data_IF_490197144632
#
_entry.id   IF_490197144632
#
_cell.length_a   1.000
_cell.length_b   1.000
_cell.length_c   1.000
_cell.angle_alpha   90.00
_cell.angle_beta   90.00
_cell.angle_gamma   90.00
#
_symmetry.space_group_name_H-M   'P 1'
#
loop_
_entity.id
_entity.type
_entity.pdbx_description
1 polymer ?
#
# COMPACT_ATOMS: atom_id res chain seq x y z
N UNK A 1 -34.58 12.28 -31.04
CA UNK A 1 -34.49 11.00 -29.84
C UNK A 1 -33.50 10.49 -29.11
N UNK A 2 -32.16 11.64 -28.85
CA UNK A 2 -31.16 11.03 -28.15
C UNK A 2 -31.26 10.85 -26.33
N UNK A 3 -31.92 11.52 -25.65
CA UNK A 3 -32.14 11.62 -24.70
C UNK A 3 -31.98 10.09 -23.62
N UNK A 4 -32.59 9.63 -24.41
CA UNK A 4 -32.61 7.95 -23.84
C UNK A 4 -31.28 6.95 -23.99
N UNK A 5 -30.76 7.45 -24.62
CA UNK A 5 -29.06 6.89 -24.50
C UNK A 5 -28.26 6.96 -24.28
N UNK A 6 -28.33 8.48 -23.83
CA UNK A 6 -27.34 8.91 -22.58
C UNK A 6 -27.68 8.72 -21.20
N UNK A 7 -28.73 8.53 -21.08
CA UNK A 7 -29.44 8.38 -19.50
C UNK A 7 -29.07 6.94 -19.33
N UNK A 8 -29.46 5.94 -20.28
CA UNK A 8 -29.18 4.25 -20.58
C UNK A 8 -27.56 4.32 -19.75
N UNK A 9 -26.50 5.32 -20.69
CA UNK A 9 -24.86 4.99 -20.74
C UNK A 9 -24.41 5.82 -19.39
N UNK A 10 -25.11 6.71 -18.11
CA UNK A 10 -24.74 6.91 -17.19
C UNK A 10 -25.48 5.76 -16.27
N UNK A 11 -26.49 5.68 -16.34
CA UNK A 11 -26.44 4.37 -15.39
C UNK A 11 -25.73 3.47 -15.67
N UNK A 12 -25.48 3.03 -16.50
CA UNK A 12 -24.12 1.86 -16.57
C UNK A 12 -22.90 2.13 -15.98
N UNK A 13 -22.18 3.31 -16.24
CA UNK A 13 -21.26 3.97 -15.48
C UNK A 13 -21.17 3.95 -14.04
N UNK A 14 -22.18 4.41 -13.47
CA UNK A 14 -22.49 4.44 -12.00
C UNK A 14 -22.39 3.27 -11.25
N UNK A 15 -22.79 2.50 -12.42
CA UNK A 15 -23.36 0.97 -11.59
C UNK A 15 -22.03 0.04 -11.76
N UNK A 16 -21.12 0.70 -12.35
CA UNK A 16 -19.68 -0.56 -13.28
C UNK A 16 -18.76 0.68 -11.86
N UNK A 17 -18.36 1.69 -11.24
CA UNK A 17 -17.83 2.39 -10.44
C UNK A 17 -18.24 1.73 -9.24
N UNK A 18 -19.32 1.37 -8.61
CA UNK A 18 -20.12 1.13 -7.23
C UNK A 18 -19.35 -0.17 -6.87
N UNK A 19 -19.46 -1.18 -8.02
CA UNK A 19 -18.79 -2.64 -7.65
C UNK A 19 -17.59 -2.78 -7.62
N UNK A 20 -16.72 -1.72 -8.46
CA UNK A 20 -15.03 -1.04 -7.81
C UNK A 20 -14.98 -0.93 -6.28
N UNK A 21 -15.45 0.00 -6.19
CA UNK A 21 -15.31 0.42 -5.01
C UNK A 21 -15.74 -0.82 -3.81
N UNK A 22 -16.51 -1.47 -4.11
CA UNK A 22 -17.31 -2.73 -2.96
C UNK A 22 -15.97 -3.19 -3.18
N UNK A 23 -15.28 -3.78 -4.38
CA UNK A 23 -14.47 -4.68 -4.11
C UNK A 23 -13.09 -4.28 -3.46
N UNK A 24 -12.70 -2.71 -3.44
CA UNK A 24 -11.47 -2.43 -3.39
C UNK A 24 -12.00 -2.53 -1.60
N UNK A 25 -12.99 -2.08 -0.84
CA UNK A 25 -13.16 -1.70 0.37
C UNK A 25 -12.89 -3.26 0.97
N UNK A 26 -13.37 -4.46 0.63
CA UNK A 26 -13.67 -5.42 1.19
C UNK A 26 -11.95 -5.90 0.74
N UNK A 27 -10.50 -6.08 0.03
CA UNK A 27 -9.67 -5.77 -0.08
C UNK A 27 -8.94 -5.28 1.00
N UNK A 28 -9.27 -3.79 1.39
CA UNK A 28 -8.76 -3.42 2.28
C UNK A 28 -8.91 -3.62 3.43
N UNK A 29 -10.20 -4.22 3.86
CA UNK A 29 -10.60 -5.19 4.80
C UNK A 29 -9.51 -6.21 5.09
N UNK A 30 -9.45 -7.55 4.19
CA UNK A 30 -8.62 -7.74 4.09
C UNK A 30 -7.10 -7.81 4.46
N UNK A 31 -6.06 -6.71 3.78
CA UNK A 31 -5.07 -6.56 4.51
C UNK A 31 -4.93 -6.36 5.92
N UNK A 32 -5.98 -5.84 6.42
CA UNK A 32 -6.06 -5.50 8.03
C UNK A 32 -5.88 -6.88 8.65
N UNK A 33 -6.67 -7.77 8.38
CA UNK A 33 -6.94 -8.99 8.82
C UNK A 33 -5.77 -10.17 8.62
N UNK A 34 -5.07 -9.64 7.77
CA UNK A 34 -3.85 -10.69 6.97
C UNK A 34 -2.31 -9.98 8.60
N UNK A 35 -2.55 -8.53 8.32
CA UNK A 35 -1.41 -7.90 9.68
C UNK A 35 -1.90 -7.95 10.81
N UNK A 36 -3.14 -8.65 11.26
CA UNK A 36 -3.63 -8.60 12.66
C UNK A 36 -3.44 -7.18 13.03
N UNK A 37 -4.03 -6.21 12.33
CA UNK A 37 -4.88 -4.89 12.73
C UNK A 37 -6.31 -4.80 13.33
N UNK A 38 -6.35 -4.66 14.12
CA UNK A 38 -8.13 -4.70 15.02
C UNK A 38 -8.41 -3.38 14.42
N UNK A 39 -9.66 -3.50 13.50
CA UNK A 39 -10.45 -2.36 13.71
C UNK A 39 -10.67 -1.38 14.15
N UNK A 40 -10.07 0.11 14.46
CA UNK A 40 -10.42 1.32 15.02
C UNK A 40 -11.72 2.08 14.16
N UNK A 41 -11.63 3.20 15.24
CA UNK A 41 -13.15 3.87 14.43
C UNK A 41 -12.58 4.86 13.20
N UNK A 42 -10.61 5.02 13.06
CA UNK A 42 -10.24 5.27 12.00
C UNK A 42 -8.71 4.29 11.94
N UNK A 43 -8.74 3.92 11.18
CA UNK A 43 -7.44 3.32 10.77
C UNK A 43 -6.84 2.76 9.20
N UNK A 44 -6.05 2.48 8.65
CA UNK A 44 -5.57 1.88 7.63
C UNK A 44 -6.72 1.73 6.29
N UNK A 45 -8.13 1.20 6.64
CA UNK A 45 -8.61 1.03 6.11
C UNK A 45 -9.12 2.36 5.45
N UNK A 46 -9.81 3.18 6.75
CA UNK A 46 -10.21 3.81 6.00
C UNK A 46 -9.01 5.77 4.87
N UNK A 47 -7.99 5.36 5.40
CA UNK A 47 -6.95 6.29 4.56
C UNK A 47 -6.99 5.32 3.16
N UNK A 48 -7.06 4.20 3.12
CA UNK A 48 -7.00 3.53 2.01
C UNK A 48 -8.10 3.62 1.02
N UNK A 49 -9.21 4.29 1.85
CA UNK A 49 -10.48 4.30 0.92
C UNK A 49 -11.29 5.59 0.72
N UNK A 50 -10.16 6.64 1.63
CA UNK A 50 -9.94 8.31 0.93
C UNK A 50 -9.39 8.08 -0.26
N UNK A 51 -7.72 7.15 -0.73
CA UNK A 51 -7.08 7.30 -1.36
C UNK A 51 -7.37 6.90 -2.53
N UNK A 52 -8.70 5.76 -2.46
CA UNK A 52 -9.20 5.37 -3.22
C UNK A 52 -10.04 6.42 -4.05
N UNK A 53 -10.75 6.99 -3.42
CA UNK A 53 -11.29 8.43 -4.36
C UNK A 53 -10.49 8.79 -4.69
N UNK A 54 -9.58 9.29 -4.51
CA UNK A 54 -8.67 9.52 -5.36
C UNK A 54 -8.26 9.13 -6.80
N UNK A 55 -8.11 9.89 -7.95
CA UNK A 55 -8.30 9.53 -9.60
C UNK A 55 -6.85 8.33 -9.47
N UNK A 56 -5.84 8.58 -9.04
CA UNK A 56 -4.84 8.05 -8.87
C UNK A 56 -4.72 6.57 -8.28
N UNK A 57 -5.02 6.44 -7.25
CA UNK A 57 -5.21 4.72 -7.07
C UNK A 57 -6.37 4.33 -7.56
N UNK A 58 -7.25 4.60 -7.87
CA UNK A 58 -8.50 4.26 -8.49
C UNK A 58 -7.76 3.65 -10.04
N UNK A 59 -6.96 4.73 -10.98
CA UNK A 59 -6.83 3.90 -12.08
C UNK A 59 -5.49 2.88 -11.67
N UNK A 60 -4.51 2.85 -10.59
CA UNK A 60 -3.40 1.64 -10.21
C UNK A 60 -4.66 -0.01 -10.15
N UNK A 61 -5.54 0.57 -9.61
CA UNK A 61 -6.37 -0.32 -9.52
C UNK A 61 -7.02 -1.16 -10.71
N UNK A 62 -7.64 -0.36 -11.31
CA UNK A 62 -8.04 -0.83 -12.85
C UNK A 62 -7.18 -1.32 -13.69
N UNK A 63 -5.54 -1.07 -13.28
CA UNK A 63 -4.88 -1.89 -14.32
C UNK A 63 -4.55 -2.81 -14.34
N UNK A 64 -4.97 -3.68 -13.33
CA UNK A 64 -4.77 -4.97 -12.44
C UNK A 64 -3.32 -5.31 -12.47
N UNK A 65 -2.24 -4.70 -11.73
CA UNK A 65 -1.37 -4.92 -11.66
C UNK A 65 -0.79 -4.90 -10.26
N UNK A 66 0.30 -5.63 -9.79
CA UNK A 66 0.42 -5.96 -8.59
C UNK A 66 0.72 -4.43 -7.81
N UNK A 67 0.17 -4.53 -6.55
CA UNK A 67 0.57 -3.05 -5.64
C UNK A 67 1.04 -3.73 -4.37
N UNK A 68 2.02 -2.91 -4.07
CA UNK A 68 3.01 -2.77 -3.09
C UNK A 68 2.42 -1.56 -2.06
N UNK A 69 2.21 -2.32 -0.75
CA UNK A 69 1.59 -1.13 0.08
C UNK A 69 2.36 -1.49 1.40
N UNK A 70 2.52 0.21 1.83
CA UNK A 70 3.79 0.07 3.46
C UNK A 70 2.65 1.09 4.02
N UNK A 71 2.60 0.67 5.48
CA UNK A 71 2.19 1.61 6.00
C UNK A 71 2.60 1.69 7.46
N UNK A 72 2.50 2.41 8.19
CA UNK A 72 2.98 3.04 9.59
C UNK A 72 2.34 3.84 10.23
N UNK A 73 2.58 4.17 11.77
CA UNK A 73 1.90 5.57 12.80
C UNK A 73 2.26 5.68 13.23
N UNK A 74 2.94 6.82 13.45
CA UNK A 74 3.59 7.75 14.42
C UNK A 74 2.60 8.12 15.63
N UNK A 75 3.61 7.41 16.75
CA UNK A 75 3.25 7.90 18.17
C UNK A 75 3.36 9.41 18.39
N UNK A 76 4.28 10.10 18.05
CA UNK A 76 4.42 11.79 18.24
C UNK A 76 4.01 12.56 17.69
N UNK A 77 3.52 11.95 16.80
CA UNK A 77 2.73 13.15 15.45
C UNK A 77 1.67 12.82 15.40
N UNK A 78 0.85 11.78 16.28
CA UNK A 78 -0.31 11.08 15.72
C UNK A 78 -0.32 10.62 14.35
N UNK A 79 0.33 10.68 13.57
CA UNK A 79 0.42 10.44 12.03
C UNK A 79 0.81 9.25 11.17
N UNK A 80 -0.46 8.63 10.50
CA UNK A 80 -0.78 7.57 9.61
C UNK A 80 0.35 7.90 8.36
N UNK A 81 1.41 7.02 8.28
CA UNK A 81 1.80 7.12 6.72
C UNK A 81 1.62 5.90 5.83
N UNK A 82 1.35 6.30 4.45
CA UNK A 82 0.95 5.76 3.50
C UNK A 82 1.90 5.77 2.21
N UNK A 83 2.12 4.61 1.96
CA UNK A 83 2.77 4.11 0.56
C UNK A 83 2.33 3.51 -0.48
N UNK A 84 1.77 3.76 -1.58
CA UNK A 84 0.82 3.03 -2.49
C UNK A 84 1.78 3.13 -3.97
N UNK A 85 2.19 1.69 -4.10
CA UNK A 85 2.97 1.55 -5.75
C UNK A 85 2.85 0.66 -6.19
N UNK A 86 2.89 0.16 -7.82
CA UNK A 86 3.15 -0.81 -8.30
C UNK A 86 4.73 -0.47 -9.49
N UNK A 87 4.34 -0.99 -10.56
CA UNK A 87 5.43 -1.13 -11.60
C UNK A 87 5.64 0.25 -12.25
N UNK A 88 4.58 1.00 -12.68
CA UNK A 88 4.48 1.96 -13.89
C UNK A 88 3.22 3.78 -12.64
N UNK A 89 3.36 3.43 -11.31
CA UNK A 89 2.51 4.21 -10.34
C UNK A 89 2.91 4.14 -9.05
N UNK A 90 2.96 5.47 -8.37
CA UNK A 90 3.25 5.47 -7.03
C UNK A 90 2.22 6.80 -6.60
N UNK A 91 2.02 6.62 -5.10
CA UNK A 91 1.23 7.35 -4.15
C UNK A 91 1.82 7.45 -2.49
N UNK A 92 2.05 8.59 -1.98
CA UNK A 92 2.74 8.53 -1.14
C UNK A 92 1.77 10.00 -0.27
N UNK A 93 1.14 9.28 1.53
CA UNK A 93 0.74 10.44 1.55
C UNK A 93 0.71 10.37 3.23
N UNK A 94 0.95 11.36 3.68
CA UNK A 94 0.77 11.75 4.95
C UNK A 94 -0.81 11.87 5.52
N UNK A 95 -1.67 10.96 6.48
CA UNK A 95 -2.92 11.31 7.57
C UNK A 95 -2.88 11.26 8.99
N UNK A 96 -3.28 12.94 9.13
CA UNK A 96 -3.35 13.44 10.43
C UNK A 96 -4.94 13.96 10.70
N UNK A 97 -5.68 13.36 11.70
CA UNK A 97 -6.84 14.01 11.95
C UNK A 97 -7.86 13.89 10.81
N UNK A 98 -7.35 12.84 9.65
CA UNK A 98 -8.20 12.61 8.33
C UNK A 98 -8.50 13.29 7.55
N UNK A 99 -7.04 14.39 7.26
CA UNK A 99 -6.74 15.52 6.27
C UNK A 99 -5.66 14.48 5.51
N UNK A 100 -5.46 14.40 4.55
CA UNK A 100 -4.32 13.87 3.59
C UNK A 100 -3.55 14.40 2.77
N UNK A 101 -1.97 14.55 3.08
CA UNK A 101 -1.17 15.42 2.63
C UNK A 101 -0.43 14.37 2.14
N UNK A 102 0.01 14.59 0.31
CA UNK A 102 0.72 14.27 0.07
C UNK A 102 1.95 14.82 0.26
N UNK A 103 3.22 13.15 0.59
CA UNK A 103 4.61 13.64 1.65
C UNK A 103 5.88 13.21 0.46
N UNK A 104 5.59 13.27 -1.29
CA UNK A 104 6.76 12.63 -2.06
C UNK A 104 7.19 11.10 -1.05
N UNK A 105 6.88 10.58 -0.26
CA UNK A 105 7.41 9.10 -0.16
C UNK A 105 8.76 9.11 0.49
N UNK A 106 8.94 10.28 1.58
CA UNK A 106 10.19 10.60 2.32
C UNK A 106 9.93 9.43 3.76
N UNK A 107 8.55 9.36 4.24
CA UNK A 107 8.00 8.66 5.14
C UNK A 107 8.93 7.19 5.39
N UNK A 108 9.06 6.47 4.36
CA UNK A 108 9.92 5.44 4.13
C UNK A 108 11.10 5.80 3.45
N UNK A 109 12.19 4.45 3.95
CA UNK A 109 13.26 4.50 3.85
C UNK A 109 13.27 3.50 2.19
N UNK A 110 14.16 4.12 1.02
CA UNK A 110 14.16 3.45 0.04
C UNK A 110 14.66 1.82 -0.08
N UNK A 111 15.58 1.38 0.92
CA UNK A 111 15.83 0.52 1.71
C UNK A 111 14.63 -0.22 1.80
N UNK A 112 13.51 -0.02 2.71
CA UNK A 112 12.42 -0.70 2.91
C UNK A 112 11.57 -0.91 1.25
N UNK A 113 11.63 -0.04 0.97
CA UNK A 113 10.79 0.06 -0.30
C UNK A 113 11.35 -0.75 -1.20
N UNK A 114 12.34 -1.09 -1.44
CA UNK A 114 13.11 -1.71 -2.24
C UNK A 114 13.09 -3.68 -1.70
N UNK A 115 13.24 -3.58 -0.31
CA UNK A 115 12.93 -4.94 0.17
C UNK A 115 11.32 -5.53 -0.25
N UNK A 116 10.40 -4.83 0.23
CA UNK A 116 9.07 -5.07 0.00
C UNK A 116 9.01 -4.99 -1.55
N UNK A 117 9.20 -4.50 -2.56
CA UNK A 117 9.03 -4.29 -4.14
C UNK A 117 9.67 -5.91 -4.05
N UNK A 118 10.76 -6.34 -3.82
CA UNK A 118 11.43 -7.81 -4.03
C UNK A 118 10.93 -8.84 -3.19
N UNK A 119 10.03 -8.24 -2.59
CA UNK A 119 9.18 -9.14 -1.21
C UNK A 119 10.19 -10.47 -0.92
N UNK A 120 11.49 -9.39 -0.06
CA UNK A 120 12.56 -10.64 0.18
C UNK A 120 11.92 -10.43 2.18
N UNK A 121 10.90 -11.18 2.14
CA UNK A 121 10.87 -11.61 3.63
C UNK A 121 11.69 -12.18 4.65
N UNK A 122 12.63 -12.58 3.95
CA UNK A 122 13.80 -13.10 4.94
C UNK A 122 15.03 -12.09 4.95
N UNK A 123 15.15 -11.21 4.34
CA UNK A 123 16.28 -9.96 4.49
C UNK A 123 15.46 -9.47 5.36
N UNK A 124 13.52 -8.66 5.22
CA UNK A 124 13.01 -7.74 5.67
C UNK A 124 13.29 -8.17 7.31
N UNK A 125 13.24 -9.84 7.47
CA UNK A 125 12.97 -10.43 8.85
C UNK A 125 14.43 -10.03 9.81
N UNK A 126 15.70 -10.33 8.69
CA UNK A 126 16.81 -10.55 9.52
C UNK A 126 16.85 -8.49 9.90
N UNK A 127 17.01 -8.02 8.70
CA UNK A 127 17.23 -6.56 8.92
C UNK A 127 16.09 -6.05 10.40
N UNK A 128 15.39 -6.79 10.51
CA UNK A 128 14.30 -5.63 11.48
C UNK A 128 14.49 -6.46 13.20
N UNK A 129 15.42 -7.69 13.14
CA UNK A 129 15.43 -8.80 14.28
C UNK A 129 17.06 -7.99 14.65
N UNK A 130 17.93 -7.03 13.28
CA UNK A 130 19.40 -6.60 14.18
C UNK A 130 19.20 -5.01 14.34
N UNK A 131 18.01 -4.34 13.86
CA UNK A 131 17.88 -3.06 14.46
C UNK A 131 17.44 -3.58 15.87
N UNK A 132 18.65 -2.56 16.93
CA UNK A 132 17.80 -2.18 17.58
C UNK A 132 16.15 -1.80 17.85
N UNK A 133 15.85 -1.91 18.54
CA UNK A 133 14.26 -1.08 18.18
C UNK A 133 14.67 -0.01 18.76
N UNK A 134 14.51 0.71 17.78
CA UNK A 134 14.89 2.30 17.92
C UNK A 134 13.43 3.02 17.35
N UNK A 135 12.95 3.19 18.55
CA UNK A 135 11.39 3.80 18.77
C UNK A 135 10.75 4.13 17.28
N UNK A 136 11.05 3.03 16.69
CA UNK A 136 9.94 2.98 15.01
C UNK A 136 8.92 2.13 15.03
N UNK A 137 7.68 3.48 14.79
CA UNK A 137 6.51 2.00 14.82
C UNK A 137 6.96 0.80 14.03
N UNK A 138 5.64 0.21 14.02
CA UNK A 138 5.08 -1.17 13.21
C UNK A 138 5.32 -0.83 11.90
N UNK A 139 5.79 -1.63 11.55
CA UNK A 139 5.96 -1.26 9.66
C UNK A 139 4.43 -2.05 9.04
N UNK A 140 3.73 -2.46 8.57
CA UNK A 140 2.95 -3.38 7.92
C UNK A 140 2.62 -2.79 6.00
N UNK A 141 3.52 -3.78 6.22
CA UNK A 141 3.77 -4.35 4.03
C UNK A 141 2.64 -5.18 3.34
N UNK A 142 2.35 -5.02 2.33
CA UNK A 142 1.56 -5.81 1.62
C UNK A 142 1.86 -6.10 0.26
N UNK A 143 1.55 -6.75 -0.17
CA UNK A 143 1.87 -7.03 -1.59
C UNK A 143 0.44 -8.16 -2.06
N UNK A 144 -0.52 -7.29 -3.32
CA UNK A 144 -1.40 -7.37 -3.36
C UNK A 144 -1.24 -7.90 -4.95
N UNK A 145 -1.64 -9.30 -5.68
CA UNK A 145 -1.08 -10.06 -6.33
C UNK A 145 -2.81 -10.35 -7.27
N UNK A 146 -3.01 -9.56 -8.39
CA UNK A 146 -3.96 -9.67 -9.15
C UNK A 146 -4.24 -11.10 -9.68
N UNK A 147 -5.21 -11.71 -9.53
CA UNK A 147 -5.71 -13.02 -10.08
C UNK A 147 -7.28 -12.84 -10.88
N UNK A 148 -6.97 -12.29 -12.35
CA UNK A 148 -8.34 -12.22 -12.95
C UNK A 148 -8.74 -10.50 -12.23
N UNK A 149 -10.23 -11.19 -11.59
CA UNK A 149 -11.29 -10.46 -10.93
C UNK A 149 -10.51 -10.42 -9.77
N UNK A 150 -10.22 -11.17 -9.19
CA UNK A 150 -9.92 -11.22 -7.38
C UNK A 150 -7.94 -10.35 -7.50
N UNK A 151 -7.82 -10.48 -6.05
CA UNK A 151 -6.52 -10.17 -5.43
C UNK A 151 -6.09 -10.83 -4.23
N UNK A 152 -4.94 -11.63 -4.54
CA UNK A 152 -4.79 -12.37 -3.25
C UNK A 152 -3.81 -10.95 -2.25
N UNK A 153 -3.51 -11.39 -1.35
CA UNK A 153 -2.77 -10.55 -0.13
C UNK A 153 -1.89 -10.95 0.66
N UNK A 154 -1.04 -11.09 0.43
CA UNK A 154 0.55 -11.25 1.59
C UNK A 154 0.69 -10.09 2.44
N UNK A 155 0.74 -10.13 3.14
CA UNK A 155 1.27 -9.43 3.88
C UNK A 155 2.79 -9.75 5.27
N UNK A 156 3.46 -8.70 5.18
CA UNK A 156 4.60 -9.03 6.47
C UNK A 156 4.71 -7.56 7.68
N UNK A 157 4.62 -7.91 8.23
CA UNK A 157 4.92 -6.84 9.40
C UNK A 157 6.35 -6.69 10.21
N UNK A 158 6.91 -5.59 10.35
CA UNK A 158 8.44 -5.56 10.83
C UNK A 158 8.58 -4.08 10.90
N UNK A 159 9.59 -4.05 12.23
CA UNK A 159 10.07 -2.96 12.88
C UNK A 159 10.49 -1.84 12.01
N UNK A 160 10.48 -0.41 12.21
CA UNK A 160 11.00 0.48 11.28
C UNK A 160 13.01 -0.21 11.72
N UNK A 161 13.54 -0.32 10.72
CA UNK A 161 14.83 -0.69 10.44
C UNK A 161 15.31 0.65 9.42
N UNK A 162 17.10 0.56 9.46
CA UNK A 162 17.95 0.95 8.43
C UNK A 162 19.02 0.07 7.70
N UNK A 163 18.91 0.00 6.99
CA UNK A 163 19.94 -0.94 5.83
C UNK A 163 20.93 -0.28 5.57
N UNK A 164 22.13 -0.39 5.83
CA UNK A 164 23.56 0.65 4.89
C UNK A 164 23.62 -0.29 3.56
N UNK A 165 23.50 1.03 2.89
CA UNK A 165 23.72 1.21 1.53
C UNK A 165 24.64 0.07 0.79
N UNK A 166 25.45 -0.08 1.72
CA UNK A 166 26.54 -1.25 1.06
C UNK A 166 25.82 -3.23 0.85
N UNK A 167 25.05 -3.18 1.35
CA UNK A 167 24.40 -4.37 1.64
C UNK A 167 23.49 -4.34 0.55
N UNK A 168 23.06 -3.23 0.05
CA UNK A 168 21.72 -3.34 -1.03
C UNK A 168 22.29 -3.44 -2.21
N UNK A 169 23.60 -2.92 -2.75
CA UNK A 169 24.72 -2.86 -3.68
C UNK A 169 24.92 -4.64 -3.92
N UNK A 170 25.47 -5.28 -2.91
CA UNK A 170 26.25 -6.14 -2.85
C UNK A 170 24.57 -7.70 -3.42
N UNK A 171 23.41 -7.48 -2.72
CA UNK A 171 22.89 -7.98 -3.47
C UNK A 171 21.89 -8.07 -4.47
N UNK A 172 21.52 -6.58 -5.09
CA UNK A 172 21.50 -6.43 -6.65
C UNK A 172 22.42 -6.92 -7.33
N UNK A 173 23.96 -6.87 -7.33
CA UNK A 173 24.35 -7.70 -7.93
C UNK A 173 24.30 -9.38 -7.93
N UNK A 174 24.03 -9.63 -6.85
CA UNK A 174 24.12 -11.31 -6.47
C UNK A 174 22.81 -11.85 -7.67
N UNK A 175 21.62 -11.01 -7.58
CA UNK A 175 20.44 -11.51 -8.41
C UNK A 175 20.82 -11.05 -9.83
N UNK A 176 21.89 -10.61 -10.51
CA UNK A 176 22.00 -10.01 -11.97
C UNK A 176 22.76 -11.30 -12.28
N UNK A 177 23.25 -11.94 -11.53
CA UNK A 177 24.12 -13.15 -11.82
C UNK A 177 23.93 -14.64 -11.89
N UNK A 178 22.13 -14.53 -11.97
CA UNK A 178 21.56 -15.64 -11.84
C UNK A 178 20.49 -15.70 -13.29
#
# INVERSE_FOLDING_TARGET
>A
MPKRKILIGLILLGLYSCKTTAQFSTLSKRMDACSGIVPTQFGYHDIRMMLYDSTQLKSMWQRKDTLYVLHNYTLESAEFHTRIWSSHDSLSYDCQFKHLKKNGGTAFRQSQVFLVRKWDTTAIRKYAEASEQMHGGTIFAYRLIPHGKKYSVECINFNDFIVPEIDLIHREKEHHLK
#
